data_IF_812244922214
#
_entry.id   IF_812244922214
#
_cell.length_a   1.000
_cell.length_b   1.000
_cell.length_c   1.000
_cell.angle_alpha   90.00
_cell.angle_beta   90.00
_cell.angle_gamma   90.00
#
_symmetry.space_group_name_H-M   'P 1'
#
loop_
_entity.id
_entity.type
_entity.pdbx_description
1 polymer ?
#
# COMPACT_ATOMS: atom_id res chain seq x y z
N UNK A 1 10.50 -2.42 5.77
CA UNK A 1 9.80 -1.44 7.19
C UNK A 1 9.45 -2.87 7.55
N UNK A 2 9.58 -3.06 9.32
CA UNK A 2 8.87 -4.13 9.95
C UNK A 2 7.39 -3.59 9.94
N UNK A 3 6.42 -4.58 9.53
CA UNK A 3 4.90 -3.74 9.14
C UNK A 3 4.62 -4.47 11.04
N UNK A 4 4.38 -3.39 12.06
CA UNK A 4 3.86 -3.66 13.20
C UNK A 4 2.36 -3.69 13.37
N UNK A 5 1.76 -4.21 13.75
CA UNK A 5 0.36 -4.61 13.61
C UNK A 5 -0.13 -3.37 14.88
N UNK A 6 -1.57 -2.88 14.45
CA UNK A 6 -1.59 -1.69 15.58
C UNK A 6 -3.23 -2.03 15.58
N UNK A 7 -3.76 -1.48 16.52
CA UNK A 7 -5.11 -2.09 17.12
C UNK A 7 -5.95 -0.95 16.23
N UNK A 8 -5.41 0.04 14.90
CA UNK A 8 -6.09 0.65 14.54
C UNK A 8 -6.21 0.08 13.42
N UNK A 9 -5.25 -1.49 12.61
CA UNK A 9 -5.14 -1.83 11.81
C UNK A 9 -6.40 -2.46 12.04
N UNK A 10 -6.61 -3.73 13.26
CA UNK A 10 -7.53 -4.59 13.28
C UNK A 10 -8.95 -3.70 13.15
N UNK A 11 -9.06 -2.90 13.76
CA UNK A 11 -10.37 -2.18 13.40
C UNK A 11 -10.50 -1.95 12.22
N UNK A 12 -10.06 -1.21 11.47
CA UNK A 12 -9.84 -1.25 9.95
C UNK A 12 -9.97 -2.73 8.91
N UNK A 13 -9.41 -3.54 9.23
CA UNK A 13 -9.12 -4.65 8.41
C UNK A 13 -10.82 -5.57 8.28
N UNK A 14 -11.29 -5.87 10.05
CA UNK A 14 -11.93 -6.61 10.31
C UNK A 14 -13.62 -5.41 10.37
N UNK A 15 -13.28 -4.17 10.16
CA UNK A 15 -14.47 -3.53 9.75
C UNK A 15 -15.25 -3.47 11.67
N UNK A 16 -14.35 -3.28 12.90
CA UNK A 16 -14.68 -2.95 14.09
C UNK A 16 -15.04 -1.37 14.37
N UNK A 17 -15.66 -1.40 14.96
CA UNK A 17 -16.05 -0.09 15.92
C UNK A 17 -14.60 0.43 16.90
N UNK A 18 -14.35 1.27 17.01
CA UNK A 18 -13.08 1.21 18.05
C UNK A 18 -13.32 0.81 19.49
N UNK A 19 -14.68 1.12 19.66
CA UNK A 19 -15.46 0.87 21.00
C UNK A 19 -15.07 -0.44 21.07
N UNK A 20 -15.20 -1.34 20.24
CA UNK A 20 -15.33 -2.93 20.38
C UNK A 20 -13.92 -3.59 19.84
N UNK A 21 -13.07 -2.88 19.45
CA UNK A 21 -11.40 -3.00 19.44
C UNK A 21 -11.06 -2.72 21.38
N UNK A 22 -11.54 -1.28 21.71
CA UNK A 22 -11.42 -0.53 22.87
C UNK A 22 -11.12 -1.84 24.27
N UNK A 23 -12.80 -2.38 24.12
CA UNK A 23 -13.18 -3.47 25.22
C UNK A 23 -12.30 -4.69 24.64
N UNK A 24 -12.54 -5.59 23.82
CA UNK A 24 -11.75 -6.44 23.33
C UNK A 24 -10.26 -6.69 24.08
N UNK A 25 -9.45 -5.36 23.36
CA UNK A 25 -7.99 -5.04 23.74
C UNK A 25 -7.34 -5.52 25.39
N UNK A 26 -8.79 -4.17 25.69
CA UNK A 26 -8.68 -4.19 27.17
C UNK A 26 -8.40 -5.70 28.26
N UNK A 27 -9.13 -6.43 27.40
CA UNK A 27 -9.38 -7.52 28.25
C UNK A 27 -8.44 -8.65 27.90
N UNK A 28 -7.69 -8.48 26.41
CA UNK A 28 -6.56 -8.89 26.14
C UNK A 28 -5.46 -8.65 27.14
N UNK A 29 -5.29 -7.46 27.22
CA UNK A 29 -4.53 -6.55 28.09
C UNK A 29 -4.04 -7.44 29.53
N UNK A 30 -5.33 -7.70 30.33
CA UNK A 30 -5.66 -7.72 31.78
C UNK A 30 -5.64 -8.88 31.54
N UNK A 31 -5.66 -9.90 31.06
CA UNK A 31 -5.30 -11.23 30.56
C UNK A 31 -3.96 -11.80 30.44
N UNK A 32 -3.62 -11.13 30.38
CA UNK A 32 -1.68 -11.12 29.61
C UNK A 32 -1.76 -12.18 28.47
N UNK A 33 -2.85 -11.69 27.61
CA UNK A 33 -2.51 -12.40 26.22
C UNK A 33 -1.87 -11.22 25.27
N UNK A 34 -1.41 -10.29 24.86
CA UNK A 34 -0.80 -9.08 24.70
C UNK A 34 -0.18 -8.24 25.15
N UNK A 35 0.70 -7.45 24.72
CA UNK A 35 1.83 -6.74 25.58
C UNK A 35 1.68 -5.52 24.28
N UNK A 36 1.65 -4.43 24.86
CA UNK A 36 2.99 -3.66 23.43
C UNK A 36 3.64 -3.01 23.75
N UNK A 37 4.03 -2.42 22.70
CA UNK A 37 5.74 -1.59 22.73
C UNK A 37 5.59 -0.45 21.75
N UNK A 38 6.52 0.25 22.70
CA UNK A 38 6.10 2.13 21.73
C UNK A 38 7.22 2.04 20.77
N UNK A 39 7.56 2.36 19.49
CA UNK A 39 8.40 2.86 19.20
C UNK A 39 9.52 3.90 19.47
N UNK A 40 10.20 4.08 19.48
CA UNK A 40 11.51 4.98 19.52
C UNK A 40 12.32 5.62 18.98
N UNK A 41 12.38 6.54 18.87
CA UNK A 41 13.43 7.16 17.81
C UNK A 41 14.76 6.01 17.59
N UNK A 42 14.92 5.71 16.32
CA UNK A 42 16.16 4.68 15.29
C UNK A 42 17.25 4.03 16.44
N UNK A 43 17.88 5.06 17.22
CA UNK A 43 18.87 4.47 18.43
C UNK A 43 18.42 4.59 19.46
N UNK A 44 17.26 4.16 20.18
CA UNK A 44 17.08 3.84 21.70
C UNK A 44 16.18 2.62 21.45
N UNK A 45 16.50 1.95 23.27
CA UNK A 45 15.36 0.74 23.02
C UNK A 45 14.33 1.10 23.07
N UNK A 46 13.26 0.14 22.25
CA UNK A 46 11.83 0.39 22.20
C UNK A 46 11.55 0.30 23.67
N UNK A 47 10.53 0.69 24.52
CA UNK A 47 9.79 0.76 25.73
C UNK A 47 9.35 -0.86 25.26
N UNK A 48 9.20 -2.09 25.93
CA UNK A 48 7.97 -2.73 25.37
C UNK A 48 7.49 -3.48 26.80
N UNK A 49 6.82 -4.60 26.83
CA UNK A 49 6.29 -5.20 27.64
C UNK A 49 4.87 -4.35 28.66
N UNK A 50 4.55 -4.03 28.06
CA UNK A 50 3.52 -2.30 28.79
C UNK A 50 2.13 -3.24 28.46
N UNK A 51 1.24 -3.13 29.52
CA UNK A 51 -0.05 -3.20 29.74
C UNK A 51 -1.21 -2.39 29.44
N UNK A 52 -1.24 -1.69 28.26
CA UNK A 52 -2.00 -0.52 28.01
C UNK A 52 -3.39 -0.61 29.35
N UNK A 53 -3.44 0.55 30.04
CA UNK A 53 -5.05 1.23 29.92
C UNK A 53 -6.11 1.41 29.10
N UNK A 54 -7.52 1.18 29.38
CA UNK A 54 -7.92 1.87 28.57
C UNK A 54 -7.95 3.18 28.11
N UNK A 55 -7.66 3.75 28.73
CA UNK A 55 -7.68 5.92 28.07
C UNK A 55 -6.12 4.95 27.14
N UNK A 56 -5.52 4.77 27.74
CA UNK A 56 -4.20 4.43 26.78
C UNK A 56 -4.49 3.82 25.40
N UNK A 57 -5.56 2.95 25.01
CA UNK A 57 -5.74 2.00 24.30
C UNK A 57 -7.01 3.19 23.21
N UNK A 58 -7.77 3.89 24.27
CA UNK A 58 -8.89 4.83 23.27
C UNK A 58 -7.64 6.02 23.03
N UNK A 59 -6.85 6.67 23.36
CA UNK A 59 -5.90 7.08 22.71
C UNK A 59 -5.18 6.90 21.75
N UNK A 60 -4.80 5.48 21.47
CA UNK A 60 -4.43 4.95 20.50
C UNK A 60 -5.02 4.35 19.28
N UNK A 61 -6.15 4.50 19.69
CA UNK A 61 -7.27 4.03 18.42
C UNK A 61 -7.47 5.66 17.65
N UNK A 62 -7.61 6.67 18.66
CA UNK A 62 -7.38 8.08 18.08
C UNK A 62 -6.30 8.63 17.69
N UNK A 63 -5.59 7.67 17.77
CA UNK A 63 -3.87 8.43 16.88
C UNK A 63 -3.88 9.36 17.52
N UNK A 64 -3.77 9.19 19.21
CA UNK A 64 -2.80 10.26 20.11
C UNK A 64 -1.84 9.60 20.85
N UNK A 65 -1.97 8.04 20.32
CA UNK A 65 -1.01 7.01 21.16
C UNK A 65 -0.34 6.48 19.97
N UNK A 66 1.27 6.64 19.53
CA UNK A 66 1.64 5.67 18.53
C UNK A 66 2.11 4.01 19.76
N UNK A 67 1.75 2.92 19.47
CA UNK A 67 1.89 1.58 20.15
C UNK A 67 1.94 0.92 18.81
N UNK A 68 2.30 -0.54 19.15
CA UNK A 68 2.35 -1.40 18.46
C UNK A 68 1.75 -2.56 19.71
N UNK A 69 1.12 -3.88 19.70
CA UNK A 69 0.86 -4.73 20.20
C UNK A 69 1.64 -5.88 19.65
N UNK A 70 1.91 -7.25 20.83
CA UNK A 70 2.69 -8.24 19.95
C UNK A 70 1.69 -9.41 21.23
N UNK A 71 1.91 -10.70 20.75
CA UNK A 71 1.30 -11.67 21.69
C UNK A 71 2.26 -12.02 22.61
N UNK A 72 1.73 -12.28 23.74
CA UNK A 72 2.38 -13.44 24.68
C UNK A 72 2.92 -14.64 24.69
N UNK A 73 3.32 -15.41 25.35
CA UNK A 73 3.43 -17.10 25.10
C UNK A 73 1.89 -17.92 25.67
N UNK A 74 1.25 -17.22 26.04
CA UNK A 74 0.12 -17.34 26.50
C UNK A 74 -0.99 -16.68 25.87
N UNK A 75 -1.02 -15.39 24.92
CA UNK A 75 -1.80 -15.11 23.70
C UNK A 75 -1.58 -16.10 22.50
N UNK A 76 -0.43 -16.70 22.61
CA UNK A 76 0.38 -17.55 21.44
C UNK A 76 -0.69 -18.46 21.91
N UNK A 77 -0.74 -19.26 22.69
CA UNK A 77 -1.68 -20.71 22.91
C UNK A 77 -2.89 -20.57 22.61
N UNK A 78 -3.21 -19.28 23.28
CA UNK A 78 -4.81 -19.27 23.05
C UNK A 78 -5.38 -18.88 21.38
N UNK A 79 -4.27 -18.63 21.08
CA UNK A 79 -4.20 -17.98 19.50
C UNK A 79 -4.11 -19.51 18.36
N UNK A 80 -3.61 -20.73 19.33
CA UNK A 80 -3.26 -21.94 18.76
C UNK A 80 -4.92 -22.47 18.86
N UNK A 81 -4.93 -22.43 19.93
CA UNK A 81 -6.48 -23.08 20.90
C UNK A 81 -7.94 -22.88 19.33
N UNK A 82 -7.55 -21.49 18.96
CA UNK A 82 -8.71 -20.73 18.41
C UNK A 82 -8.44 -21.09 16.63
N UNK A 83 -7.41 -20.90 16.43
CA UNK A 83 -7.06 -20.92 15.34
C UNK A 83 -6.50 -22.64 14.72
N UNK A 84 -6.26 -23.08 15.07
CA UNK A 84 -5.61 -24.43 15.24
C UNK A 84 -4.55 -25.05 13.97
N UNK A 85 -3.68 -24.12 13.92
CA UNK A 85 -2.32 -24.23 13.18
C UNK A 85 -2.05 -25.82 12.50
N UNK A 86 -1.83 -25.48 11.32
CA UNK A 86 -0.74 -26.85 10.92
C UNK A 86 0.48 -26.54 10.95
N UNK A 87 1.33 -26.33 12.28
CA UNK A 87 2.56 -25.91 12.33
C UNK A 87 3.98 -26.50 11.68
N UNK A 88 3.55 -27.80 10.43
CA UNK A 88 3.91 -28.67 9.70
C UNK A 88 3.62 -28.25 8.41
N UNK A 89 3.19 -26.75 7.93
CA UNK A 89 2.65 -26.09 6.91
C UNK A 89 3.43 -24.81 7.02
N UNK A 90 3.18 -24.18 7.99
CA UNK A 90 4.06 -22.80 8.60
C UNK A 90 5.70 -22.94 7.97
N UNK A 91 5.97 -22.14 6.79
CA UNK A 91 7.44 -21.90 6.55
C UNK A 91 7.93 -20.25 6.43
N UNK A 92 9.07 -20.20 6.60
CA UNK A 92 9.59 -18.73 6.86
C UNK A 92 10.45 -18.94 5.90
N UNK A 93 10.29 -17.71 4.84
CA UNK A 93 11.03 -17.45 3.79
C UNK A 93 11.34 -16.27 3.47
N UNK A 94 12.81 -16.22 3.72
CA UNK A 94 13.96 -14.66 3.66
C UNK A 94 14.21 -14.50 2.78
N UNK A 95 14.73 -13.42 2.07
CA UNK A 95 15.93 -12.84 0.96
C UNK A 95 17.35 -12.26 1.83
N UNK A 96 18.16 -12.67 1.91
CA UNK A 96 19.16 -12.04 2.30
C UNK A 96 19.94 -10.99 1.28
N UNK A 97 20.30 -9.69 1.58
CA UNK A 97 21.11 -9.69 0.99
C UNK A 97 22.64 -10.24 0.21
N UNK A 98 22.78 -10.01 -0.97
CA UNK A 98 23.79 -10.77 -1.81
C UNK A 98 23.47 -11.72 -2.51
N UNK A 99 21.99 -11.67 -2.88
CA UNK A 99 21.37 -13.36 -3.74
C UNK A 99 20.91 -14.25 -2.87
N UNK A 100 21.16 -14.60 -1.76
CA UNK A 100 21.22 -15.73 -0.49
C UNK A 100 19.66 -15.85 -0.31
N UNK A 101 19.18 -16.79 -0.43
CA UNK A 101 17.53 -17.24 0.10
C UNK A 101 17.63 -18.12 0.68
N UNK A 102 16.62 -17.71 2.03
CA UNK A 102 16.75 -18.83 2.93
C UNK A 102 15.25 -19.19 3.54
N UNK A 103 14.88 -20.57 3.44
CA UNK A 103 13.32 -21.15 3.49
C UNK A 103 13.53 -22.39 4.75
N UNK A 104 13.03 -22.12 6.15
CA UNK A 104 12.99 -22.80 7.33
C UNK A 104 11.39 -23.19 7.40
N UNK A 105 11.35 -24.57 7.76
CA UNK A 105 9.96 -25.44 7.70
C UNK A 105 10.29 -26.64 8.53
N UNK A 106 9.08 -26.89 9.48
CA UNK A 106 8.92 -28.19 10.27
C UNK A 106 9.15 -29.37 9.16
N UNK A 107 8.78 -29.34 7.60
CA UNK A 107 9.00 -30.39 7.17
C UNK A 107 9.65 -30.21 5.90
N UNK A 108 11.07 -31.20 5.53
CA UNK A 108 11.80 -30.75 4.50
C UNK A 108 11.24 -31.12 3.28
N UNK A 109 10.07 -32.28 2.72
CA UNK A 109 9.32 -32.29 1.82
C UNK A 109 8.85 -30.91 1.20
N UNK A 110 8.53 -30.06 2.41
CA UNK A 110 7.94 -28.92 1.84
C UNK A 110 8.71 -27.67 1.66
N UNK A 111 9.90 -28.22 1.57
CA UNK A 111 10.89 -26.87 1.43
C UNK A 111 11.28 -27.29 0.39
N UNK A 112 11.51 -28.58 -0.27
CA UNK A 112 11.71 -29.51 -1.65
C UNK A 112 10.67 -28.51 -2.81
N UNK A 113 9.37 -28.94 -2.23
CA UNK A 113 8.30 -28.56 -3.01
C UNK A 113 8.42 -27.41 -3.52
N UNK A 114 8.78 -26.55 -2.75
CA UNK A 114 8.78 -24.71 -1.95
C UNK A 114 9.86 -24.18 -3.15
N UNK A 115 11.09 -25.48 -2.82
CA UNK A 115 11.96 -25.41 -3.80
C UNK A 115 11.84 -25.10 -5.33
N UNK A 116 11.18 -26.22 -6.01
CA UNK A 116 10.40 -27.01 -6.72
C UNK A 116 9.60 -25.89 -7.86
N UNK A 117 8.80 -24.65 -6.92
CA UNK A 117 7.98 -24.23 -7.76
C UNK A 117 8.59 -22.22 -7.42
N UNK A 118 9.83 -22.58 -6.89
CA UNK A 118 10.26 -21.22 -6.27
C UNK A 118 9.85 -19.92 -7.52
N UNK A 119 10.20 -20.25 -8.46
CA UNK A 119 10.38 -19.50 -9.80
C UNK A 119 8.84 -18.73 -10.32
N UNK A 120 7.64 -19.79 -9.97
CA UNK A 120 6.70 -19.14 -10.36
C UNK A 120 5.83 -18.19 -8.91
N UNK A 121 6.59 -18.08 -7.65
CA UNK A 121 6.22 -17.62 -6.91
C UNK A 121 6.85 -16.71 -5.95
N UNK A 122 8.38 -16.96 -5.99
CA UNK A 122 8.89 -16.06 -5.38
C UNK A 122 9.63 -15.05 -6.79
N UNK A 123 9.56 -15.54 -7.64
CA UNK A 123 10.58 -14.48 -8.46
C UNK A 123 12.04 -14.82 -8.80
N UNK A 124 12.35 -16.31 -8.34
CA UNK A 124 13.69 -16.65 -8.09
C UNK A 124 13.81 -18.14 -8.77
N UNK A 125 15.25 -18.29 -9.58
CA UNK A 125 15.42 -19.83 -9.88
C UNK A 125 16.43 -19.83 -8.60
N UNK A 126 16.36 -20.99 -7.89
CA UNK A 126 17.52 -21.48 -7.66
C UNK A 126 18.84 -22.25 -8.15
N UNK A 127 19.63 -21.93 -7.85
CA UNK A 127 20.93 -22.62 -8.15
C UNK A 127 21.48 -23.48 -7.94
N UNK A 128 21.32 -24.67 -8.78
CA UNK A 128 21.74 -25.80 -8.37
C UNK A 128 22.76 -26.24 -7.69
N UNK A 129 22.77 -26.83 -6.35
CA UNK A 129 24.20 -27.12 -6.15
C UNK A 129 24.88 -26.27 -5.17
N UNK A 130 23.61 -25.14 -5.02
CA UNK A 130 24.12 -24.03 -3.66
C UNK A 130 23.61 -24.14 -2.51
N UNK A 131 22.51 -25.33 -2.35
CA UNK A 131 21.71 -25.98 -1.20
C UNK A 131 22.46 -26.52 0.01
N UNK A 132 22.94 -25.36 1.29
CA UNK A 132 23.20 -25.82 2.60
C UNK A 132 22.39 -26.19 3.06
N UNK A 133 21.89 -27.51 4.03
CA UNK A 133 21.09 -28.10 4.81
C UNK A 133 21.07 -28.29 6.28
N UNK A 134 20.26 -27.70 6.61
CA UNK A 134 20.51 -27.73 8.13
C UNK A 134 19.29 -28.42 9.16
N UNK A 135 19.59 -28.82 10.36
CA UNK A 135 18.75 -29.33 11.43
C UNK A 135 18.48 -28.16 12.42
N UNK A 136 17.40 -27.55 12.44
CA UNK A 136 17.20 -26.59 13.87
C UNK A 136 16.19 -27.20 15.10
N UNK A 137 17.52 -27.37 15.95
CA UNK A 137 16.98 -28.45 17.61
C UNK A 137 17.10 -27.68 18.41
N UNK A 138 16.19 -26.73 19.04
CA UNK A 138 14.93 -26.58 18.90
C UNK A 138 14.85 -25.15 17.56
N UNK A 139 13.78 -24.81 17.34
CA UNK A 139 13.44 -23.99 16.14
C UNK A 139 12.59 -23.01 16.56
N UNK A 140 12.92 -21.42 17.03
CA UNK A 140 11.92 -20.26 17.16
C UNK A 140 11.55 -20.06 15.81
N UNK A 141 9.98 -20.55 16.02
CA UNK A 141 9.18 -20.32 14.58
C UNK A 141 8.60 -18.78 14.60
N UNK A 142 8.40 -18.14 15.70
CA UNK A 142 7.72 -16.86 15.95
C UNK A 142 8.41 -16.38 17.24
N UNK A 143 8.13 -15.16 17.32
CA UNK A 143 8.78 -14.96 18.95
C UNK A 143 8.37 -15.12 20.16
N UNK A 144 7.23 -15.73 19.86
CA UNK A 144 6.66 -16.56 20.82
C UNK A 144 5.91 -18.01 21.20
N UNK A 145 6.79 -18.69 20.07
CA UNK A 145 6.69 -20.39 19.51
C UNK A 145 7.73 -21.15 19.48
N UNK A 146 7.97 -22.17 20.07
CA UNK A 146 9.11 -22.88 19.57
C UNK A 146 8.59 -24.07 19.24
N UNK A 147 9.11 -24.56 18.07
CA UNK A 147 9.25 -25.84 17.97
C UNK A 147 10.25 -27.10 18.11
N UNK A 148 10.05 -27.87 18.48
CA UNK A 148 10.86 -28.99 18.44
C UNK A 148 12.04 -29.03 17.14
N UNK A 149 11.74 -29.22 16.26
CA UNK A 149 12.56 -29.00 15.07
C UNK A 149 12.39 -28.45 14.32
N UNK A 150 13.05 -27.78 12.86
CA UNK A 150 12.83 -27.43 11.73
C UNK A 150 14.13 -27.84 10.76
N UNK A 151 14.04 -28.08 9.31
CA UNK A 151 14.94 -27.87 8.57
C UNK A 151 15.24 -26.59 8.14
N UNK A 152 16.30 -25.86 7.67
CA UNK A 152 16.98 -24.51 6.58
C UNK A 152 17.14 -24.88 5.62
N UNK A 153 17.10 -24.43 4.46
CA UNK A 153 17.80 -24.40 3.44
C UNK A 153 18.25 -23.20 3.24
N UNK A 154 19.31 -22.84 3.04
CA UNK A 154 19.99 -21.60 2.33
C UNK A 154 20.68 -22.26 0.81
N UNK A 155 20.17 -21.42 0.14
CA UNK A 155 20.41 -21.16 -1.58
C UNK A 155 21.19 -20.33 -2.03
N UNK A 156 21.43 -19.89 -3.10
CA UNK A 156 21.60 -19.00 -4.17
C UNK A 156 20.62 -19.05 -5.03
N UNK A 157 19.77 -17.40 -5.29
CA UNK A 157 18.97 -18.04 -6.24
C UNK A 157 19.36 -16.51 -7.62
N UNK A 158 18.59 -16.37 -8.61
CA UNK A 158 18.28 -15.68 -9.68
C UNK A 158 16.99 -15.16 -9.91
N UNK A 159 17.31 -13.63 -9.82
CA UNK A 159 15.89 -13.10 -10.20
C UNK A 159 15.45 -13.47 -11.21
N UNK A 160 13.86 -13.79 -11.58
CA UNK A 160 13.28 -14.38 -12.64
C UNK A 160 12.05 -13.53 -13.08
N UNK A 161 12.18 -12.46 -13.71
CA UNK A 161 10.63 -11.40 -13.78
C UNK A 161 9.71 -12.75 -14.85
N UNK A 162 8.74 -13.42 -13.73
CA UNK A 162 7.92 -14.12 -14.42
C UNK A 162 6.68 -13.31 -15.09
N UNK A 163 6.59 -13.06 -16.49
CA UNK A 163 5.46 -12.42 -16.85
C UNK A 163 4.40 -13.33 -18.36
N UNK A 164 3.13 -13.61 -17.58
CA UNK A 164 2.44 -14.35 -18.09
C UNK A 164 1.81 -13.35 -19.43
N UNK A 165 1.85 -13.89 -20.68
CA UNK A 165 1.14 -12.86 -21.81
C UNK A 165 0.64 -13.83 -23.22
N UNK A 166 0.26 -12.89 -24.19
CA UNK A 166 -0.86 -13.99 -24.84
C UNK A 166 -0.09 -14.96 -25.74
N UNK A 167 1.26 -15.35 -25.53
CA UNK A 167 2.36 -15.83 -26.17
C UNK A 167 2.92 -16.65 -25.02
N UNK A 168 2.48 -16.79 -24.02
CA UNK A 168 3.17 -17.70 -22.52
C UNK A 168 2.43 -19.22 -22.90
N UNK A 169 3.14 -20.60 -23.12
CA UNK A 169 2.56 -21.82 -23.44
C UNK A 169 1.60 -22.23 -22.78
N UNK A 170 0.79 -22.92 -23.10
CA UNK A 170 -0.63 -23.88 -22.25
C UNK A 170 0.45 -24.39 -21.08
N UNK A 171 0.82 -25.32 -21.31
CA UNK A 171 1.84 -25.85 -20.31
C UNK A 171 2.37 -25.00 -19.40
N UNK A 172 2.90 -23.66 -19.35
CA UNK A 172 3.23 -22.81 -18.38
C UNK A 172 2.25 -22.08 -17.91
N UNK A 173 1.17 -22.16 -18.05
CA UNK A 173 0.04 -21.38 -17.95
C UNK A 173 -0.67 -22.54 -16.52
N UNK A 174 -0.75 -23.79 -17.23
CA UNK A 174 -0.84 -24.78 -16.35
C UNK A 174 -0.35 -25.28 -15.36
N UNK A 175 0.92 -25.21 -15.52
CA UNK A 175 2.20 -25.63 -14.27
C UNK A 175 1.41 -24.38 -13.43
N UNK A 176 1.69 -23.18 -13.52
CA UNK A 176 1.40 -22.02 -12.58
C UNK A 176 0.23 -22.30 -12.08
N UNK A 177 -0.83 -22.25 -12.30
CA UNK A 177 -2.36 -22.56 -11.81
C UNK A 177 -2.10 -23.85 -11.11
N UNK A 178 -1.48 -24.80 -11.01
CA UNK A 178 -1.08 -25.64 -9.95
C UNK A 178 -0.34 -25.79 -9.07
N UNK A 179 0.59 -24.91 -9.01
CA UNK A 179 1.31 -24.06 -8.25
C UNK A 179 0.92 -22.97 -7.45
N UNK A 180 -0.37 -22.18 -7.97
CA UNK A 180 -0.61 -21.37 -7.08
C UNK A 180 -1.69 -21.97 -6.68
N UNK A 181 -2.76 -22.93 -6.76
CA UNK A 181 -3.73 -23.70 -6.33
C UNK A 181 -2.66 -24.72 -4.92
N UNK A 182 -1.55 -25.18 -5.29
CA UNK A 182 -0.77 -25.60 -4.04
C UNK A 182 -0.55 -25.13 -2.86
N UNK A 183 0.15 -23.10 -3.67
CA UNK A 183 0.10 -22.49 -2.36
C UNK A 183 -0.62 -22.06 -1.89
N UNK A 184 -1.57 -21.67 -1.97
CA UNK A 184 -2.81 -21.23 -1.70
C UNK A 184 -3.72 -22.05 -0.30
N UNK A 185 -3.14 -23.39 -0.64
CA UNK A 185 -3.58 -24.86 0.53
C UNK A 185 -2.53 -24.45 1.28
N UNK A 186 -1.25 -24.49 0.97
CA UNK A 186 -0.46 -24.30 2.62
C UNK A 186 0.08 -22.61 2.77
N UNK A 187 -0.81 -21.81 2.21
CA UNK A 187 -0.85 -20.44 3.07
C UNK A 187 -2.04 -20.78 4.21
N UNK A 188 -2.96 -21.65 4.03
CA UNK A 188 -3.89 -21.93 4.77
C UNK A 188 -3.53 -23.30 6.19
N UNK A 189 -2.55 -22.54 6.71
CA UNK A 189 -1.42 -23.13 7.67
C UNK A 189 -2.07 -23.07 9.09
N UNK A 190 -3.28 -22.08 9.24
CA UNK A 190 -4.28 -22.24 10.31
C UNK A 190 -5.73 -22.16 10.08
N UNK A 191 -6.69 -22.14 10.41
CA UNK A 191 -8.18 -22.17 10.19
C UNK A 191 -8.55 -20.86 10.84
N UNK A 192 -9.15 -19.83 10.02
CA UNK A 192 -9.20 -18.82 10.28
C UNK A 192 -10.99 -18.93 11.05
N UNK A 193 -10.95 -18.72 12.74
CA UNK A 193 -12.29 -19.01 13.47
C UNK A 193 -13.42 -18.24 12.89
N UNK A 194 -13.84 -19.23 12.39
CA UNK A 194 -15.54 -18.78 12.14
C UNK A 194 -16.25 -17.80 12.81
N UNK A 195 -16.61 -16.67 12.78
CA UNK A 195 -17.58 -15.69 13.75
C UNK A 195 -18.46 -15.55 13.46
N UNK A 196 -19.75 -15.61 13.87
CA UNK A 196 -20.79 -15.34 13.98
C UNK A 196 -20.95 -13.98 13.34
N UNK A 197 -20.81 -13.43 12.46
CA UNK A 197 -21.17 -11.84 12.42
C UNK A 197 -22.53 -11.37 12.02
N UNK A 198 -23.42 -11.93 13.50
CA UNK A 198 -24.23 -11.15 13.83
C UNK A 198 -23.85 -9.43 15.14
N UNK A 199 -23.90 -8.68 14.60
CA UNK A 199 -22.78 -7.79 15.60
C UNK A 199 -24.05 -8.02 16.52
N UNK A 200 -25.32 -7.48 16.64
CA UNK A 200 -26.44 -7.83 17.11
C UNK A 200 -26.38 -8.78 18.11
N UNK A 201 -25.80 -9.40 18.43
CA UNK A 201 -25.91 -10.66 19.70
C UNK A 201 -25.19 -10.32 20.89
N UNK A 202 -24.06 -8.98 20.98
CA UNK A 202 -23.21 -9.38 21.48
C UNK A 202 -23.57 -7.94 22.67
N UNK A 203 -24.23 -7.28 22.58
CA UNK A 203 -24.91 -6.20 23.52
C UNK A 203 -25.83 -5.81 22.91
N UNK A 204 -26.92 -5.07 23.99
CA UNK A 204 -28.35 -4.50 23.67
C UNK A 204 -28.72 -2.94 23.45
N UNK A 205 -29.55 -3.22 22.24
CA UNK A 205 -30.12 -1.80 21.89
C UNK A 205 -30.09 -0.43 22.07
N UNK A 206 -28.32 -0.11 22.13
CA UNK A 206 -28.30 1.03 22.24
C UNK A 206 -27.36 1.52 21.67
N UNK A 207 -27.55 1.89 20.14
CA UNK A 207 -26.62 2.32 19.29
C UNK A 207 -26.32 3.85 19.60
N UNK A 208 -25.05 4.19 20.16
CA UNK A 208 -24.45 5.55 20.79
C UNK A 208 -23.99 6.45 19.33
N UNK A 209 -25.03 7.34 19.02
CA UNK A 209 -24.77 8.48 18.31
C UNK A 209 -23.50 8.87 18.41
N UNK A 210 -22.13 8.31 17.98
CA UNK A 210 -20.70 8.19 18.04
C UNK A 210 -20.35 9.62 17.10
N UNK A 211 -21.03 10.03 16.29
CA UNK A 211 -20.91 11.57 15.66
C UNK A 211 -21.96 12.96 16.07
N UNK A 212 -21.50 13.24 17.47
CA UNK A 212 -21.88 14.00 18.53
C UNK A 212 -20.50 14.72 17.99
N UNK A 213 -20.96 15.98 16.90
CA UNK A 213 -20.30 17.29 16.65
C UNK A 213 -20.54 18.40 17.04
N UNK A 214 -20.21 19.77 17.53
CA UNK A 214 -20.52 20.61 17.98
C UNK A 214 -20.66 21.65 16.60
N UNK A 215 -21.70 22.06 16.17
CA UNK A 215 -22.19 22.68 14.75
C UNK A 215 -21.07 23.72 14.45
N UNK A 216 -20.66 24.04 12.94
CA UNK A 216 -19.70 25.00 12.30
C UNK A 216 -18.37 24.69 12.16
N UNK A 217 -18.05 24.32 11.94
CA UNK A 217 -17.27 24.69 10.40
C UNK A 217 -16.62 24.00 9.39
N UNK A 218 -17.22 23.70 7.98
CA UNK A 218 -16.20 22.92 7.06
C UNK A 218 -14.79 23.30 7.24
N UNK A 219 -14.06 22.25 7.63
CA UNK A 219 -12.71 22.15 7.73
C UNK A 219 -12.17 22.37 6.30
N UNK A 220 -11.66 23.55 5.77
CA UNK A 220 -11.30 24.12 4.51
C UNK A 220 -10.00 22.97 3.95
N UNK A 221 -9.15 22.81 4.95
CA UNK A 221 -7.85 22.20 4.51
C UNK A 221 -8.30 21.09 4.47
N UNK A 222 -8.76 20.12 5.40
CA UNK A 222 -9.38 18.78 4.72
C UNK A 222 -9.97 18.07 3.59
N UNK A 223 -11.06 19.35 3.25
CA UNK A 223 -11.94 19.91 1.88
C UNK A 223 -10.34 19.66 0.71
N UNK A 224 -9.49 20.46 1.13
CA UNK A 224 -8.06 20.87 0.05
C UNK A 224 -7.97 19.21 0.09
N UNK A 225 -7.63 18.77 1.29
CA UNK A 225 -6.50 17.18 1.09
C UNK A 225 -7.05 16.24 -0.03
N UNK A 226 -8.86 16.39 0.43
CA UNK A 226 -9.77 15.46 -0.50
C UNK A 226 -9.45 15.75 -1.61
N UNK A 227 -9.56 17.25 -2.34
CA UNK A 227 -9.46 17.84 -3.94
C UNK A 227 -8.10 17.25 -4.39
N UNK A 228 -6.93 17.54 -3.47
CA UNK A 228 -5.50 17.17 -3.97
C UNK A 228 -4.91 15.83 -4.08
N UNK A 229 -5.65 15.03 -3.21
CA UNK A 229 -5.10 13.36 -3.28
C UNK A 229 -6.22 12.89 -4.92
N UNK A 230 -7.34 13.54 -4.72
CA UNK A 230 -7.64 13.26 -6.17
C UNK A 230 -7.33 13.45 -7.39
N UNK A 231 -6.31 14.66 -7.03
CA UNK A 231 -5.68 15.07 -8.28
C UNK A 231 -4.47 14.68 -8.86
N UNK A 232 -3.78 13.98 -7.74
CA UNK A 232 -2.29 13.74 -7.58
C UNK A 232 -2.46 11.91 -8.14
N UNK A 233 -3.62 11.54 -7.31
CA UNK A 233 -3.76 10.05 -7.73
C UNK A 233 -5.23 9.66 -8.60
N UNK A 234 -4.67 8.95 -9.43
CA UNK A 234 -6.21 9.04 -10.61
C UNK A 234 -7.35 8.12 -9.45
N UNK A 235 -7.24 7.26 -8.16
CA UNK A 235 -7.75 6.03 -8.03
C UNK A 235 -7.36 5.76 -6.53
N UNK A 236 -8.11 6.67 -5.67
CA UNK A 236 -8.08 6.69 -4.11
C UNK A 236 -9.24 6.39 -3.53
N UNK A 237 -8.88 6.11 -1.67
CA UNK A 237 -10.37 5.65 -1.04
C UNK A 237 -9.57 6.84 -0.15
N UNK A 238 -11.01 7.26 0.77
CA UNK A 238 -10.76 8.49 1.38
C UNK A 238 -10.06 8.13 2.54
N UNK A 239 -10.03 6.75 2.89
CA UNK A 239 -9.08 6.08 3.80
C UNK A 239 -7.53 6.39 3.76
N UNK A 240 -7.09 6.78 2.63
CA UNK A 240 -5.75 6.73 2.35
C UNK A 240 -5.34 8.47 2.49
N UNK A 241 -6.57 9.23 2.45
CA UNK A 241 -6.64 10.77 3.04
C UNK A 241 -6.45 10.76 4.50
N UNK A 242 -7.38 10.12 5.41
CA UNK A 242 -7.41 10.27 6.49
C UNK A 242 -5.77 9.38 7.35
N UNK A 243 -5.29 8.72 5.93
CA UNK A 243 -3.60 7.90 6.71
C UNK A 243 -2.92 8.93 6.57
N UNK A 244 -2.38 9.39 4.99
CA UNK A 244 -1.84 10.82 5.18
C UNK A 244 -1.30 11.86 5.94
N UNK A 245 -2.26 11.82 6.55
CA UNK A 245 -2.31 13.41 7.30
C UNK A 245 -2.90 13.40 8.82
N UNK A 246 -2.56 11.77 9.62
CA UNK A 246 -3.47 11.28 10.75
C UNK A 246 -4.59 12.21 10.86
N UNK A 247 -5.42 12.06 9.98
CA UNK A 247 -6.74 12.96 10.22
C UNK A 247 -7.83 11.97 10.69
N UNK A 248 -8.41 12.34 11.70
CA UNK A 248 -9.89 11.35 12.36
C UNK A 248 -10.72 10.97 11.04
N UNK A 249 -11.30 9.92 11.17
CA UNK A 249 -12.68 9.56 10.55
C UNK A 249 -13.77 10.31 10.31
N UNK A 250 -14.20 11.02 11.41
CA UNK A 250 -15.13 12.17 11.77
C UNK A 250 -14.96 13.48 10.74
N UNK A 251 -13.73 13.91 10.58
CA UNK A 251 -13.11 15.20 9.85
C UNK A 251 -13.28 14.67 8.66
N UNK A 252 -12.84 13.63 7.90
CA UNK A 252 -12.76 13.35 6.65
C UNK A 252 -14.64 12.85 6.15
N UNK A 253 -15.03 12.65 6.80
CA UNK A 253 -16.81 12.24 6.97
C UNK A 253 -17.60 13.64 6.64
N UNK A 254 -17.22 14.61 7.73
CA UNK A 254 -17.43 15.86 7.49
C UNK A 254 -17.62 16.47 6.09
N UNK A 255 -15.83 16.51 5.90
CA UNK A 255 -15.61 17.50 4.69
C UNK A 255 -16.01 16.18 3.24
N UNK A 256 -15.63 15.40 3.34
CA UNK A 256 -15.75 14.50 2.02
C UNK A 256 -17.89 14.25 1.73
N UNK A 257 -18.77 14.71 2.77
CA UNK A 257 -20.17 14.78 2.68
C UNK A 257 -20.23 16.32 2.18
N UNK A 258 -19.76 17.01 2.81
CA UNK A 258 -19.66 18.59 2.18
C UNK A 258 -19.36 18.76 0.09
N UNK A 259 -18.29 17.95 0.51
CA UNK A 259 -17.77 18.21 -1.03
C UNK A 259 -18.83 17.18 -2.12
N UNK A 260 -19.55 16.28 -1.85
CA UNK A 260 -20.24 15.22 -2.43
C UNK A 260 -21.72 16.20 -2.41
N UNK A 261 -22.27 17.01 -1.25
CA UNK A 261 -23.31 17.74 -1.50
C UNK A 261 -23.11 18.94 -2.88
N UNK A 262 -22.19 19.80 -2.27
CA UNK A 262 -21.92 20.48 -3.78
C UNK A 262 -21.55 19.96 -4.81
N UNK A 263 -21.25 18.49 -5.47
CA UNK A 263 -20.97 18.31 -6.22
C UNK A 263 -19.64 18.13 -6.59
N UNK A 264 -18.72 18.53 -6.16
CA UNK A 264 -17.13 18.41 -6.12
C UNK A 264 -16.22 17.10 -6.48
N UNK A 265 -17.42 16.13 -5.66
CA UNK A 265 -17.05 14.79 -5.71
C UNK A 265 -18.38 13.84 -6.35
N UNK A 266 -17.70 12.72 -7.04
CA UNK A 266 -18.09 11.71 -7.08
C UNK A 266 -17.68 10.48 -6.66
N UNK A 267 -18.58 9.31 -6.56
CA UNK A 267 -17.70 7.83 -6.00
C UNK A 267 -18.39 6.64 -7.18
N UNK A 268 -17.17 5.77 -7.57
CA UNK A 268 -17.44 4.45 -8.00
C UNK A 268 -17.22 3.50 -6.65
N UNK A 269 -18.56 2.94 -6.85
CA UNK A 269 -18.77 2.34 -5.62
C UNK A 269 -19.05 0.81 -6.34
N UNK A 270 -18.33 -0.63 -5.46
CA UNK A 270 -18.02 -1.68 -6.09
C UNK A 270 -18.39 -2.77 -5.31
N UNK A 271 -19.43 -3.49 -5.52
CA UNK A 271 -19.81 -4.82 -4.96
C UNK A 271 -19.23 -5.64 -4.10
N UNK A 272 -17.93 -6.04 -4.70
CA UNK A 272 -17.38 -6.54 -3.89
C UNK A 272 -15.74 -6.77 -4.29
N UNK A 273 -14.76 -7.41 -4.02
CA UNK A 273 -13.67 -7.38 -4.89
C UNK A 273 -13.44 -8.01 -5.94
N UNK A 274 -14.37 -8.71 -6.30
CA UNK A 274 -13.99 -8.79 -8.33
C UNK A 274 -15.03 -8.11 -9.05
N UNK A 275 -15.72 -6.96 -8.67
CA UNK A 275 -16.21 -5.89 -9.22
C UNK A 275 -15.15 -5.23 -9.48
N UNK A 276 -14.57 -5.24 -11.34
CA UNK A 276 -13.74 -4.34 -11.76
C UNK A 276 -14.71 -3.23 -12.17
N UNK A 277 -15.81 -3.12 -12.66
CA UNK A 277 -16.63 -2.31 -13.30
C UNK A 277 -17.13 -0.81 -12.13
N UNK A 278 -17.27 -1.53 -11.46
CA UNK A 278 -17.99 -0.65 -10.07
C UNK A 278 -19.55 0.28 -10.30
N UNK A 279 -20.05 0.89 -9.89
CA UNK A 279 -20.85 1.95 -9.89
C UNK A 279 -20.92 3.22 -10.29
N UNK A 280 -20.37 3.87 -11.37
CA UNK A 280 -19.76 5.32 -10.96
C UNK A 280 -20.93 6.32 -10.69
N UNK A 281 -20.13 7.91 -10.11
CA UNK A 281 -21.35 8.82 -10.96
C UNK A 281 -22.00 8.61 -9.51
N UNK A 282 -21.69 7.82 -7.94
CA UNK A 282 -22.58 7.36 -6.65
C UNK A 282 -22.41 8.97 -6.02
N UNK A 283 -23.33 9.45 -5.32
CA UNK A 283 -23.31 10.30 -4.53
C UNK A 283 -23.38 9.77 -3.06
N UNK A 284 -22.26 9.78 -2.43
CA UNK A 284 -22.19 9.23 -1.02
C UNK A 284 -22.92 10.07 0.23
N UNK A 285 -23.92 9.28 0.83
CA UNK A 285 -24.52 9.88 1.90
C UNK A 285 -23.81 9.94 3.18
N UNK A 286 -23.89 10.43 4.12
CA UNK A 286 -23.24 10.86 5.12
C UNK A 286 -22.32 9.12 5.48
N UNK A 287 -24.02 8.48 5.83
CA UNK A 287 -23.92 7.35 6.10
C UNK A 287 -23.00 6.41 5.30
N UNK A 288 -22.75 6.32 3.93
CA UNK A 288 -22.08 5.72 2.90
C UNK A 288 -20.94 6.11 3.19
N UNK A 289 -20.34 7.34 3.33
CA UNK A 289 -19.08 7.81 3.62
C UNK A 289 -18.70 6.79 4.82
N UNK A 290 -18.88 7.34 5.55
CA UNK A 290 -18.78 6.30 7.45
C UNK A 290 -18.58 4.75 7.42
N UNK A 291 -19.79 4.14 6.28
CA UNK A 291 -19.37 2.66 5.80
C UNK A 291 -17.82 2.19 4.81
N UNK A 292 -17.74 3.81 4.07
CA UNK A 292 -16.45 3.50 3.48
C UNK A 292 -15.23 3.36 3.82
N UNK A 293 -15.36 4.35 5.08
CA UNK A 293 -14.54 5.01 5.72
C UNK A 293 -13.91 3.88 6.79
N UNK A 294 -15.08 2.84 7.44
CA UNK A 294 -15.32 1.78 8.15
C UNK A 294 -14.80 0.34 7.21
N UNK A 295 -14.59 0.65 6.10
CA UNK A 295 -14.42 -0.34 5.30
C UNK A 295 -15.15 -1.34 5.11
N UNK A 296 -16.73 -1.16 5.05
CA UNK A 296 -17.80 -1.88 4.70
C UNK A 296 -18.21 -1.86 3.44
N UNK A 297 -17.76 -0.88 2.91
CA UNK A 297 -17.67 -0.87 1.39
C UNK A 297 -16.92 -0.19 0.40
N UNK A 298 -16.42 -0.74 -0.48
CA UNK A 298 -15.05 -0.23 -1.40
C UNK A 298 -15.67 0.53 -2.54
N UNK A 299 -14.84 1.85 -2.03
CA UNK A 299 -15.50 2.84 -3.30
C UNK A 299 -13.98 3.71 -3.52
N UNK A 300 -14.21 4.35 -4.21
CA UNK A 300 -13.14 5.01 -5.41
C UNK A 300 -13.70 6.71 -5.42
N UNK A 301 -13.13 7.86 -4.81
CA UNK A 301 -13.95 8.99 -5.45
C UNK A 301 -13.05 9.48 -6.14
N UNK A 302 -13.32 10.30 -7.00
CA UNK A 302 -12.83 11.73 -8.29
C UNK A 302 -13.76 12.66 -8.44
N UNK A 303 -13.03 13.59 -8.58
CA UNK A 303 -13.24 15.07 -8.86
C UNK A 303 -14.25 15.07 -9.89
N UNK A 304 -15.43 15.94 -9.77
CA UNK A 304 -16.63 16.69 -11.21
C UNK A 304 -15.69 17.27 -11.79
N UNK A 305 -15.39 17.76 -13.22
CA UNK A 305 -15.52 19.11 -13.26
C UNK A 305 -15.16 20.40 -12.42
N UNK A 306 -16.45 20.14 -11.80
CA UNK A 306 -16.84 21.53 -10.49
C UNK A 306 -15.73 21.07 -9.21
N UNK A 307 -15.70 20.00 -9.00
CA UNK A 307 -14.56 19.54 -8.19
C UNK A 307 -12.93 20.08 -8.60
N UNK A 308 -12.90 20.31 -9.30
CA UNK A 308 -11.66 20.37 -10.58
C UNK A 308 -11.38 22.04 -10.43
N UNK A 309 -12.46 22.65 -11.14
CA UNK A 309 -12.07 24.03 -11.27
C UNK A 309 -12.31 24.71 -9.63
N UNK A 310 -13.14 23.86 -8.76
CA UNK A 310 -12.43 24.59 -7.38
C UNK A 310 -11.05 24.44 -6.61
N UNK A 311 -10.54 22.82 -7.37
CA UNK A 311 -9.25 22.45 -6.75
C UNK A 311 -8.38 23.59 -7.28
N UNK A 312 -8.30 23.93 -8.68
CA UNK A 312 -7.61 25.13 -9.49
C UNK A 312 -7.84 26.54 -8.85
N UNK A 313 -8.88 26.53 -8.03
CA UNK A 313 -9.05 28.07 -7.51
C UNK A 313 -8.06 28.34 -6.04
N UNK A 314 -7.63 27.07 -5.94
CA UNK A 314 -7.02 27.14 -4.76
C UNK A 314 -5.89 26.75 -4.56
N UNK A 315 -5.47 25.61 -5.29
CA UNK A 315 -3.86 25.06 -5.67
C UNK A 315 -3.47 26.40 -6.49
N UNK A 316 -3.48 27.11 -7.63
CA UNK A 316 -3.29 27.78 -8.57
C UNK A 316 -2.22 27.42 -9.47
N UNK A 317 -2.44 26.10 -10.37
CA UNK A 317 -1.64 25.52 -11.14
C UNK A 317 -1.28 26.11 -11.89
N UNK A 318 0.47 25.67 -11.98
CA UNK A 318 0.82 26.03 -13.45
C UNK A 318 0.83 25.00 -14.83
N UNK A 319 -0.24 24.83 -15.73
CA UNK A 319 -0.17 24.34 -16.27
C UNK A 319 1.15 23.96 -17.08
N UNK A 320 1.70 25.01 -17.37
CA UNK A 320 2.85 24.57 -18.81
C UNK A 320 4.03 23.53 -17.64
N UNK A 321 3.62 23.50 -16.52
CA UNK A 321 4.67 22.19 -16.29
C UNK A 321 4.17 21.22 -15.38
N UNK A 322 2.56 21.02 -16.19
CA UNK A 322 2.32 19.78 -15.84
C UNK A 322 2.84 18.83 -16.58
N UNK A 323 2.93 17.87 -16.33
CA UNK A 323 4.15 16.08 -16.59
C UNK A 323 3.39 15.33 -16.46
N UNK A 324 3.06 14.03 -17.11
CA UNK A 324 2.80 12.89 -16.51
C UNK A 324 3.86 11.92 -17.36
N UNK A 325 4.56 11.28 -16.68
CA UNK A 325 4.85 9.94 -16.88
C UNK A 325 4.18 8.55 -16.84
N UNK A 326 3.92 7.68 -17.79
CA UNK A 326 3.40 6.48 -17.80
C UNK A 326 4.06 5.75 -18.35
N UNK A 327 4.37 4.69 -17.94
CA UNK A 327 5.26 3.28 -18.37
C UNK A 327 3.77 2.06 -18.07
N UNK A 328 3.28 2.23 -17.73
CA UNK A 328 2.38 1.31 -17.61
C UNK A 328 0.57 1.55 -18.45
N UNK A 329 0.41 2.14 -19.43
CA UNK A 329 -0.41 2.41 -20.21
C UNK A 329 -1.74 2.56 -19.76
N UNK A 330 -2.25 2.65 -18.31
CA UNK A 330 -3.27 2.68 -17.29
C UNK A 330 -4.07 4.03 -17.94
N UNK A 331 -5.29 3.84 -18.45
CA UNK A 331 -6.49 5.18 -18.53
C UNK A 331 -6.76 6.17 -17.68
N UNK A 332 -6.58 7.21 -17.72
CA UNK A 332 -6.79 8.00 -19.11
C UNK A 332 -5.34 7.68 -19.79
N UNK A 333 -4.35 7.58 -19.53
CA UNK A 333 -2.88 8.27 -20.25
C UNK A 333 -3.01 6.63 -21.06
N UNK A 334 -2.18 6.58 -22.16
CA UNK A 334 -1.38 5.59 -22.90
C UNK A 334 -0.16 6.03 -22.54
N UNK A 335 0.11 4.79 -22.84
CA UNK A 335 2.12 4.46 -22.38
C UNK A 335 2.87 5.79 -23.14
N UNK A 336 3.67 6.19 -22.00
CA UNK A 336 4.61 7.36 -22.95
C UNK A 336 4.89 8.60 -21.97
N UNK A 337 5.43 9.71 -22.33
CA UNK A 337 5.30 11.05 -21.71
C UNK A 337 4.72 12.08 -22.31
N UNK A 338 3.29 12.52 -21.59
CA UNK A 338 2.97 13.26 -22.11
C UNK A 338 2.55 14.56 -20.75
N UNK A 339 2.73 15.91 -21.23
CA UNK A 339 3.44 17.08 -21.11
C UNK A 339 2.31 18.69 -21.76
N UNK A 340 2.00 19.18 -21.46
CA UNK A 340 2.00 21.16 -22.20
C UNK A 340 3.24 21.09 -23.07
N UNK A 341 4.48 21.08 -22.30
CA UNK A 341 5.48 21.77 -23.15
C UNK A 341 6.29 20.63 -23.42
N UNK A 342 6.28 20.85 -24.92
CA UNK A 342 7.43 19.77 -25.44
C UNK A 342 8.99 20.13 -24.63
N UNK A 343 9.02 21.27 -24.49
CA UNK A 343 10.44 21.03 -23.68
C UNK A 343 11.00 20.29 -22.29
N UNK A 344 9.46 20.77 -21.47
CA UNK A 344 9.65 20.06 -20.55
C UNK A 344 9.95 18.17 -20.87
N UNK A 345 9.31 17.95 -21.49
CA UNK A 345 9.44 16.64 -21.55
C UNK A 345 10.50 16.12 -22.70
N UNK A 346 11.64 17.19 -23.40
CA UNK A 346 12.85 16.53 -23.97
C UNK A 346 13.90 17.10 -22.57
N UNK A 347 13.24 18.28 -22.45
CA UNK A 347 14.27 17.95 -20.63
C UNK A 347 14.03 16.42 -19.82
N UNK A 348 13.22 16.02 -19.71
CA UNK A 348 13.22 14.71 -18.39
C UNK A 348 13.68 13.75 -19.37
N UNK A 349 13.51 14.04 -20.71
CA UNK A 349 14.21 12.45 -21.74
C UNK A 349 15.78 12.58 -21.40
N UNK A 350 16.44 13.89 -21.47
CA UNK A 350 17.82 14.34 -21.51
C UNK A 350 18.20 13.84 -20.11
N UNK A 351 17.73 13.74 -18.47
CA UNK A 351 17.98 13.50 -17.33
C UNK A 351 17.06 12.43 -17.18
N UNK A 352 16.30 11.87 -18.15
CA UNK A 352 15.87 10.72 -17.02
C UNK A 352 16.41 9.22 -16.80
N UNK A 353 17.80 8.88 -17.47
CA UNK A 353 18.67 8.57 -16.42
C UNK A 353 19.34 8.55 -14.94
N UNK A 354 18.60 9.60 -14.70
CA UNK A 354 19.04 10.15 -13.41
C UNK A 354 17.74 10.34 -12.38
N UNK A 355 16.39 10.30 -13.12
CA UNK A 355 14.94 10.48 -12.07
C UNK A 355 14.21 9.51 -12.45
N UNK A 356 14.19 8.61 -13.32
CA UNK A 356 13.52 7.41 -13.50
C UNK A 356 13.80 6.32 -13.76
N UNK A 357 13.47 5.49 -13.11
CA UNK A 357 14.09 3.84 -12.96
C UNK A 357 14.04 3.01 -14.59
N UNK A 358 14.26 4.01 -15.42
CA UNK A 358 14.17 3.34 -16.64
C UNK A 358 14.80 4.79 -17.54
N UNK A 359 16.25 4.09 -18.47
CA UNK A 359 16.47 4.93 -19.19
C UNK A 359 15.99 5.03 -20.87
N UNK A 360 15.30 5.82 -21.98
CA UNK A 360 15.10 5.52 -23.15
C UNK A 360 16.08 5.57 -23.89
N UNK A 361 15.57 5.28 -25.03
CA UNK A 361 16.92 4.36 -26.43
C UNK A 361 16.50 5.74 -27.14
N UNK A 362 18.28 6.32 -27.11
CA UNK A 362 17.53 7.74 -27.99
C UNK A 362 17.29 7.22 -29.33
N UNK A 363 16.43 8.26 -29.97
CA UNK A 363 16.04 7.88 -31.68
C UNK A 363 14.69 7.21 -31.21
N UNK A 364 14.27 6.23 -30.96
CA UNK A 364 13.22 5.44 -30.37
C UNK A 364 11.89 7.00 -30.38
N UNK A 365 12.28 8.06 -30.15
CA UNK A 365 11.02 8.60 -30.23
C UNK A 365 9.89 9.11 -31.03
N UNK A 366 8.73 8.32 -30.60
CA UNK A 366 7.96 8.90 -31.57
C UNK A 366 6.99 9.85 -31.13
N UNK A 367 6.84 11.39 -31.42
CA UNK A 367 5.94 12.33 -31.17
C UNK A 367 4.60 12.48 -32.02
N UNK A 368 4.11 12.94 -30.86
CA UNK A 368 2.26 13.33 -31.13
C UNK A 368 2.09 14.46 -30.45
N UNK A 369 1.02 15.43 -31.55
CA UNK A 369 0.45 16.54 -31.09
C UNK A 369 -0.85 15.98 -30.41
N UNK A 370 -1.60 16.67 -28.95
CA UNK A 370 -2.78 16.33 -29.02
C UNK A 370 -3.15 17.56 -28.77
N UNK A 371 -4.76 17.88 -29.64
CA UNK A 371 -5.32 18.90 -29.93
C UNK A 371 -7.03 18.59 -30.37
N UNK A 372 -7.95 18.49 -29.00
CA UNK A 372 -7.56 18.85 -27.65
C UNK A 372 -6.86 17.96 -26.87
N UNK A 373 -6.38 18.19 -25.90
CA UNK A 373 -5.48 17.29 -24.75
C UNK A 373 -6.76 16.92 -24.13
N UNK A 374 -6.74 15.72 -23.20
CA UNK A 374 -7.40 15.68 -22.27
C UNK A 374 -6.33 15.28 -20.95
N UNK A 375 -6.01 16.36 -20.59
CA UNK A 375 -5.00 16.26 -19.50
C UNK A 375 -5.13 15.39 -18.04
N UNK A 376 -6.26 15.46 -17.83
CA UNK A 376 -7.16 14.65 -16.64
C UNK A 376 -8.38 14.43 -17.11
N UNK A 377 -9.06 13.12 -16.32
CA UNK A 377 -10.12 12.63 -16.28
C UNK A 377 -11.24 13.97 -16.21
N UNK A 378 -11.04 14.93 -15.81
CA UNK A 378 -12.00 16.09 -15.73
C UNK A 378 -11.54 17.16 -16.33
N UNK A 379 -10.41 17.64 -16.74
CA UNK A 379 -9.44 18.83 -17.80
C UNK A 379 -9.24 18.49 -18.63
N UNK A 380 -9.43 19.68 -19.93
CA UNK A 380 -9.23 19.38 -21.33
C UNK A 380 -8.36 20.49 -21.34
N UNK A 381 -7.15 20.42 -21.97
CA UNK A 381 -6.14 22.11 -22.34
C UNK A 381 -6.31 21.78 -23.65
N UNK A 382 -5.69 22.70 -24.41
CA UNK A 382 -5.96 23.14 -25.56
C UNK A 382 -5.16 22.35 -26.61
N UNK A 383 -3.82 21.91 -25.85
CA UNK A 383 -2.76 21.42 -26.72
C UNK A 383 -2.34 20.75 -25.69
N UNK A 384 -1.43 19.08 -25.92
CA UNK A 384 -0.68 18.57 -25.51
C UNK A 384 1.11 18.33 -26.10
N UNK A 385 1.66 17.64 -25.66
CA UNK A 385 2.61 16.88 -26.27
C UNK A 385 3.25 15.24 -25.88
N UNK A 386 2.95 14.24 -26.97
CA UNK A 386 3.24 13.30 -26.18
C UNK A 386 4.28 12.39 -26.88
N UNK A 387 4.98 11.77 -26.16
CA UNK A 387 6.02 10.82 -26.63
C UNK A 387 6.06 9.25 -26.42
N UNK A 388 5.93 8.64 -27.27
CA UNK A 388 6.58 7.22 -26.81
C UNK A 388 7.70 7.11 -27.19
N UNK A 389 8.77 5.78 -26.62
CA UNK A 389 10.02 5.34 -26.67
C UNK A 389 9.96 4.24 -26.06
N UNK A 390 11.38 3.60 -26.57
CA UNK A 390 11.52 2.31 -26.14
C UNK A 390 12.78 2.93 -24.88
N UNK A 391 12.53 1.62 -23.67
CA UNK A 391 13.27 2.22 -22.35
C UNK A 391 14.09 0.32 -22.16
N UNK A 392 14.80 0.98 -21.54
CA UNK A 392 15.72 -0.31 -20.73
C UNK A 392 16.11 0.15 -19.18
N UNK A 393 15.97 -0.82 -18.49
CA UNK A 393 16.33 -0.88 -17.17
C UNK A 393 17.79 0.14 -16.86
N UNK A 394 17.19 1.11 -16.12
CA UNK A 394 18.40 1.82 -15.67
C UNK A 394 19.27 1.20 -14.67
N UNK A 395 20.64 0.65 -15.98
CA UNK A 395 21.66 -0.29 -14.94
C UNK A 395 22.36 0.55 -13.66
N UNK A 396 22.28 1.80 -13.75
CA UNK A 396 23.08 2.41 -12.35
C UNK A 396 21.98 2.68 -11.14
N UNK A 397 22.04 1.68 -10.10
CA UNK A 397 21.18 2.41 -8.92
C UNK A 397 21.76 3.84 -8.49
N UNK A 398 21.40 4.82 -8.66
CA UNK A 398 21.94 6.22 -8.49
C UNK A 398 21.42 6.34 -7.03
N UNK A 399 20.15 5.59 -6.34
CA UNK A 399 19.52 5.64 -4.69
C UNK A 399 21.01 5.48 -3.48
N UNK A 400 22.17 5.12 -4.60
CA UNK A 400 23.68 4.32 -3.72
C UNK A 400 24.46 5.16 -4.28
N UNK A 401 24.89 6.49 -4.41
CA UNK A 401 25.89 7.12 -4.51
C UNK A 401 26.84 7.03 -3.29
N UNK A 402 27.48 6.04 -3.61
CA UNK A 402 29.01 5.45 -3.38
C UNK A 402 29.98 6.47 -2.77
N UNK A 403 31.00 6.49 -2.60
CA UNK A 403 31.93 7.60 -2.40
C UNK A 403 32.79 7.34 -3.50
N UNK A 404 32.87 6.32 -4.26
CA UNK A 404 33.56 6.22 -5.55
C UNK A 404 32.93 6.87 -6.50
N UNK A 405 31.71 7.43 -6.59
CA UNK A 405 30.98 7.89 -7.45
C UNK A 405 31.74 9.68 -7.99
N UNK A 406 32.03 9.30 -9.88
CA UNK A 406 32.76 10.52 -9.91
C UNK A 406 31.47 11.94 -9.49
N UNK A 407 32.82 12.70 -8.89
CA UNK A 407 31.99 14.24 -8.10
C UNK A 407 30.82 15.01 -9.74
N UNK A 408 31.60 14.36 -10.69
CA UNK A 408 30.53 15.30 -12.16
C UNK A 408 29.16 14.68 -12.03
N UNK A 409 29.29 13.49 -12.21
CA UNK A 409 27.73 12.71 -11.85
C UNK A 409 27.00 13.06 -10.75
N UNK A 410 27.55 12.59 -9.66
CA UNK A 410 26.88 13.02 -8.35
C UNK A 410 26.44 15.02 -8.48
N UNK A 411 27.06 15.98 -9.08
CA UNK A 411 26.50 16.94 -9.23
C UNK A 411 25.82 17.21 -10.42
N UNK A 412 25.69 16.02 -11.24
CA UNK A 412 24.40 15.80 -12.91
C UNK A 412 23.09 15.57 -12.20
N UNK A 413 23.11 14.64 -11.41
CA UNK A 413 22.25 14.26 -10.45
C UNK A 413 21.42 14.65 -9.61
N UNK A 414 22.29 16.00 -8.63
CA UNK A 414 21.56 16.61 -7.75
C UNK A 414 20.96 17.94 -8.94
N UNK A 415 21.74 18.30 -9.77
CA UNK A 415 20.93 19.22 -10.64
C UNK A 415 19.71 18.67 -11.59
N UNK A 416 19.85 17.30 -11.81
CA UNK A 416 18.37 16.43 -12.44
C UNK A 416 17.52 16.28 -11.54
N UNK A 417 17.80 15.85 -10.41
CA UNK A 417 16.83 15.58 -8.90
C UNK A 417 16.37 17.80 -8.85
N UNK A 418 17.02 18.61 -8.74
CA UNK A 418 16.64 19.62 -8.36
C UNK A 418 15.69 20.16 -9.61
N UNK A 419 15.92 19.97 -10.45
CA UNK A 419 15.16 20.41 -11.52
C UNK A 419 13.98 19.67 -11.60
N UNK A 420 13.84 18.02 -11.52
CA UNK A 420 12.59 17.15 -11.63
C UNK A 420 11.86 17.40 -10.27
N UNK A 421 12.12 17.91 -9.25
CA UNK A 421 11.51 18.47 -8.04
C UNK A 421 10.53 19.70 -8.26
N UNK A 422 11.55 20.71 -9.06
CA UNK A 422 10.73 21.83 -9.19
C UNK A 422 9.79 21.82 -10.55
N UNK A 423 9.36 20.76 -11.74
CA UNK A 423 8.71 20.57 -12.34
C UNK A 423 7.86 19.67 -11.65
N UNK A 424 7.54 19.25 -10.59
CA UNK A 424 6.69 18.51 -10.03
C UNK A 424 5.90 19.34 -8.92
N UNK A 425 6.51 20.35 -8.61
CA UNK A 425 5.65 21.32 -8.52
C UNK A 425 4.91 22.52 -9.37
N UNK A 426 4.29 22.09 -10.01
CA UNK A 426 2.98 22.24 -10.75
C UNK A 426 1.84 22.95 -10.57
N UNK A 427 2.22 22.99 -9.26
CA UNK A 427 0.67 23.78 -8.22
C UNK A 427 1.60 23.43 -7.03
N UNK A 428 0.68 24.96 -5.57
CA UNK A 428 1.11 25.27 -4.43
C UNK A 428 0.02 24.79 -3.63
N UNK A 429 0.52 24.11 -2.82
CA UNK A 429 -0.61 23.43 -1.65
C UNK A 429 -0.86 24.93 -0.54
N UNK A 430 -1.94 25.69 -0.47
CA UNK A 430 -2.16 26.89 0.01
C UNK A 430 -1.95 26.75 1.60
N UNK A 431 -1.81 25.05 2.23
CA UNK A 431 -1.93 25.03 3.60
C UNK A 431 -0.26 24.62 4.09
N UNK A 432 0.29 24.52 3.26
CA UNK A 432 2.37 24.40 3.22
C UNK A 432 2.21 25.47 2.61
N UNK A 433 3.38 26.62 3.79
CA UNK A 433 4.42 27.45 3.70
C UNK A 433 5.62 26.94 3.82
#
# INVERSE_FOLDING_TARGET
>A
MKNYETLKNVASDWNLSHVEVAVAANRLFLHGDILAAFPTDEDKESIRDVILTMPQIQAHLDGKLSAFYYLTPQGGARWEVLSHPDWNLYHRWCFKIDSESEIICAERQLIEKLLSVSYLHFGEIPIPETETWDELEPWQATYWKTLPKAYRVSYQSKNFEYCINSNTPQEWIEANKQAQSWYSKILQWYTEPEFDLNPSSLFGNTTPNYYTIPAETPFPQVEYLILEMAVICNYYSLLSVAYSQHLSHAEIAVAAHALFERGHIRARVFADEYDSEGYPDVILTMAGIQDHLDGRIRAFYYLTPQGGARWEALSHPDWDKFLIVNFLGTFPYEDGILGTQRENIEKLLALDKFVLSHQHIPGTEVWEVLEPWQATYWKTLPRGDRVCCEYQPNSQDYWNLDSDTPAELVESYKQASLWYENIRKWYTNPFRE
#
